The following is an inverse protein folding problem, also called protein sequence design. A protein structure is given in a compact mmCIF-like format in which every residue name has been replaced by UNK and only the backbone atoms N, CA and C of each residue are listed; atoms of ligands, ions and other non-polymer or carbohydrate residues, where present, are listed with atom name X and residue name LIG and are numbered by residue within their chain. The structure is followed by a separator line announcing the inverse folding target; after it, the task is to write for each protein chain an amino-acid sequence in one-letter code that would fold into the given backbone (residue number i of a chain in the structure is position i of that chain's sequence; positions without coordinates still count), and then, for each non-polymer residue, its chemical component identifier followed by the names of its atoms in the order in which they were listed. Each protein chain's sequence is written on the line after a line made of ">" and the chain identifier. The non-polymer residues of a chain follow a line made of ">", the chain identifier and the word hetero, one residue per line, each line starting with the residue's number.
data_IF_432878468170
#
_entry.id   IF_432878468170
#
_cell.length_a   1.000
_cell.length_b   1.000
_cell.length_c   1.000
_cell.angle_alpha   90.00
_cell.angle_beta   90.00
_cell.angle_gamma   90.00
#
_symmetry.space_group_name_H-M   'P 1'
#
loop_
_entity.id
_entity.type
_entity.pdbx_description
1 polymer ?
#
# COMPACT_ATOMS: atom_id res chain seq x y z
N UNK A 1 -23.74 9.96 0.10
CA UNK A 1 -22.78 9.18 0.41
C UNK A 1 -21.71 9.87 0.97
N UNK A 2 -20.91 9.43 1.63
CA UNK A 2 -19.56 10.46 2.49
C UNK A 2 -18.74 10.75 1.15
N UNK A 3 -18.40 11.73 0.98
CA UNK A 3 -16.95 12.46 -0.12
C UNK A 3 -15.94 11.94 0.50
N UNK A 4 -14.63 11.15 0.11
CA UNK A 4 -13.47 10.92 0.47
C UNK A 4 -12.66 12.31 0.32
N UNK A 5 -12.05 12.48 1.61
CA UNK A 5 -11.09 13.65 1.25
C UNK A 5 -9.21 13.14 1.74
N UNK A 6 -8.43 14.07 1.11
CA UNK A 6 -7.32 13.93 1.63
C UNK A 6 -6.47 13.95 3.07
N UNK A 7 -6.37 12.67 3.20
CA UNK A 7 -5.90 12.49 4.67
C UNK A 7 -4.49 13.94 4.62
N UNK A 8 -4.57 14.72 6.19
CA UNK A 8 -3.52 15.13 6.48
C UNK A 8 -2.53 14.28 6.45
N UNK A 9 -1.04 14.85 6.72
CA UNK A 9 0.46 14.00 7.21
C UNK A 9 0.71 14.34 8.41
N UNK A 10 1.36 13.40 9.41
CA UNK A 10 1.47 13.69 10.75
C UNK A 10 2.51 14.27 11.13
N UNK A 11 3.38 14.58 9.61
CA UNK A 11 4.38 14.75 9.45
C UNK A 11 4.63 15.70 8.72
N UNK A 12 5.89 17.42 8.93
CA UNK A 12 6.08 17.99 7.39
C UNK A 12 6.92 17.55 6.51
N UNK A 13 6.99 18.20 5.35
CA UNK A 13 7.23 17.68 3.81
C UNK A 13 8.53 16.91 3.68
N UNK A 14 9.39 17.95 4.84
CA UNK A 14 10.92 17.62 4.68
C UNK A 14 11.28 17.19 5.52
N UNK A 15 10.54 16.67 6.63
CA UNK A 15 10.81 15.52 7.62
C UNK A 15 11.32 13.79 7.66
N UNK A 16 11.40 13.96 6.43
CA UNK A 16 12.14 12.53 5.62
C UNK A 16 13.39 12.69 4.96
N UNK A 17 13.91 13.87 5.11
CA UNK A 17 14.96 13.92 4.17
C UNK A 17 15.99 13.50 5.37
N UNK A 18 17.04 13.26 4.84
CA UNK A 18 17.60 13.64 3.69
C UNK A 18 17.06 11.86 2.82
N UNK A 19 16.21 11.12 3.22
CA UNK A 19 15.87 10.15 2.34
C UNK A 19 15.15 10.18 1.54
N UNK A 20 13.40 10.84 1.47
CA UNK A 20 13.08 11.09 0.62
C UNK A 20 12.54 12.76 0.52
N UNK A 21 13.06 13.85 -0.25
CA UNK A 21 12.90 15.20 -0.34
C UNK A 21 11.35 15.73 -0.25
N UNK A 22 11.57 17.18 0.68
CA UNK A 22 10.46 17.19 0.69
C UNK A 22 9.51 18.11 -0.35
N UNK A 23 10.34 18.15 -1.55
CA UNK A 23 9.77 18.60 -2.69
C UNK A 23 8.83 17.73 -3.57
N UNK A 24 9.40 16.17 -3.26
CA UNK A 24 8.49 14.57 -3.59
C UNK A 24 7.45 14.89 -2.88
N UNK A 25 7.76 14.56 -1.10
CA UNK A 25 6.60 14.79 -0.52
C UNK A 25 5.18 15.67 -0.47
N UNK A 26 5.57 16.58 -0.94
CA UNK A 26 4.87 18.00 -1.39
C UNK A 26 3.98 17.39 -2.56
N UNK A 27 4.67 17.04 -3.69
CA UNK A 27 4.37 16.63 -4.94
C UNK A 27 3.25 15.63 -4.67
N UNK A 28 3.66 14.90 -4.54
CA UNK A 28 3.30 13.52 -4.00
C UNK A 28 2.06 13.07 -3.26
N UNK A 29 2.15 13.74 -1.97
CA UNK A 29 0.88 14.45 -1.45
C UNK A 29 -0.20 15.16 -2.22
N UNK A 30 0.43 16.92 -2.46
CA UNK A 30 -0.64 17.96 -2.62
C UNK A 30 -1.45 17.25 -3.68
N UNK A 31 -0.74 16.72 -4.98
CA UNK A 31 -0.92 16.47 -6.44
C UNK A 31 -0.99 15.47 -6.65
N UNK A 32 -0.66 14.07 -6.08
CA UNK A 32 -0.53 12.83 -7.02
C UNK A 32 -1.95 12.32 -6.20
N UNK A 33 -1.50 12.24 -4.76
CA UNK A 33 -2.98 11.33 -4.26
C UNK A 33 -4.00 12.48 -3.73
N UNK A 34 -3.72 13.78 -4.20
CA UNK A 34 -4.97 14.80 -3.85
C UNK A 34 -5.92 14.19 -6.16
N UNK A 35 -5.39 14.27 -6.46
CA UNK A 35 -6.19 13.59 -7.81
C UNK A 35 -6.72 12.29 -7.63
N UNK A 36 -6.11 11.84 -6.63
CA UNK A 36 -6.47 9.81 -6.64
C UNK A 36 -7.87 10.21 -6.11
N UNK A 37 -8.33 10.73 -4.71
CA UNK A 37 -9.20 11.44 -4.02
C UNK A 37 -10.40 11.81 -4.77
N UNK A 38 -9.86 13.00 -5.85
CA UNK A 38 -10.38 13.31 -6.44
C UNK A 38 -11.51 12.31 -7.46
N UNK A 39 -10.25 12.05 -8.32
CA UNK A 39 -10.89 10.74 -8.64
C UNK A 39 -11.94 9.79 -9.00
N UNK A 40 -11.61 9.63 -7.25
CA UNK A 40 -12.84 8.48 -6.65
C UNK A 40 -14.15 9.04 -6.63
N UNK A 41 -13.86 10.30 -6.06
CA UNK A 41 -15.24 11.03 -6.07
C UNK A 41 -16.40 11.59 -7.04
N UNK A 42 -15.14 11.65 -8.57
CA UNK A 42 -15.73 12.03 -9.58
C UNK A 42 -16.29 10.57 -10.55
N UNK A 43 -15.65 9.39 -10.01
CA UNK A 43 -16.18 8.37 -10.36
C UNK A 43 -17.69 7.64 -9.72
N UNK A 44 -17.52 7.71 -8.43
CA UNK A 44 -18.63 7.65 -7.83
C UNK A 44 -19.74 8.53 -8.08
N UNK A 45 -19.65 9.84 -8.23
CA UNK A 45 -20.50 10.67 -8.77
C UNK A 45 -21.53 10.24 -10.45
N UNK A 46 -20.37 9.89 -11.01
CA UNK A 46 -20.73 9.16 -12.80
C UNK A 46 -21.07 7.91 -12.65
N UNK A 47 -20.64 7.05 -11.65
CA UNK A 47 -21.76 5.86 -11.42
C UNK A 47 -23.03 6.02 -10.75
N UNK A 48 -23.44 6.67 -9.70
CA UNK A 48 -24.80 7.72 -9.56
C UNK A 48 -25.56 7.95 -11.00
N UNK A 49 -25.31 8.74 -12.05
CA UNK A 49 -25.41 9.27 -13.02
C UNK A 49 -25.85 8.21 -13.96
N UNK A 50 -24.81 7.27 -14.13
CA UNK A 50 -25.09 6.37 -15.33
C UNK A 50 -26.05 5.10 -14.70
N UNK A 51 -26.34 4.63 -13.55
CA UNK A 51 -27.32 3.80 -13.01
C UNK A 51 -28.91 4.89 -12.98
N UNK A 52 -29.01 5.77 -12.57
CA UNK A 52 -30.40 6.83 -12.95
C UNK A 52 -30.52 6.83 -14.33
N UNK A 53 -29.22 7.06 -15.39
CA UNK A 53 -29.45 6.73 -17.37
C UNK A 53 -29.84 5.40 -17.32
N UNK A 54 -29.31 4.25 -16.88
CA UNK A 54 -29.44 2.64 -17.54
C UNK A 54 -27.92 2.60 -18.14
N UNK A 55 -27.21 4.24 -18.42
CA UNK A 55 -25.75 3.64 -19.34
C UNK A 55 -24.96 2.84 -18.94
N UNK A 56 -25.11 1.75 -19.26
CA UNK A 56 -24.24 0.64 -18.95
C UNK A 56 -22.71 0.85 -19.57
N UNK A 57 -22.46 1.24 -20.62
CA UNK A 57 -21.15 1.64 -20.88
C UNK A 57 -20.06 2.68 -19.88
N UNK A 58 -21.26 3.48 -19.51
CA UNK A 58 -20.64 4.71 -18.16
C UNK A 58 -21.01 4.18 -17.34
N UNK A 59 -21.18 3.08 -16.94
CA UNK A 59 -21.50 2.17 -15.72
C UNK A 59 -19.69 1.17 -15.79
N UNK A 60 -19.64 0.44 -16.68
CA UNK A 60 -18.35 -0.43 -16.96
C UNK A 60 -17.27 0.65 -17.29
N UNK A 61 -16.95 1.74 -17.59
CA UNK A 61 -15.94 2.98 -17.65
C UNK A 61 -15.99 3.31 -16.26
N UNK A 62 -16.78 3.38 -15.39
CA UNK A 62 -16.60 4.39 -14.39
C UNK A 62 -16.10 3.62 -13.18
N UNK A 63 -16.13 2.37 -13.03
CA UNK A 63 -16.13 1.16 -12.57
C UNK A 63 -14.75 0.69 -12.18
N UNK A 64 -14.05 1.03 -13.68
CA UNK A 64 -12.85 0.50 -14.01
C UNK A 64 -12.23 1.71 -13.52
N UNK A 65 -12.54 3.07 -13.51
CA UNK A 65 -11.85 4.10 -12.80
C UNK A 65 -11.71 4.79 -11.72
N UNK A 66 -12.82 3.92 -11.06
CA UNK A 66 -13.18 3.52 -9.66
C UNK A 66 -11.86 2.94 -9.33
N UNK A 67 -11.66 1.50 -9.70
CA UNK A 67 -10.86 0.11 -8.98
C UNK A 67 -9.26 1.10 -8.76
N UNK A 68 -9.35 2.05 -9.93
CA UNK A 68 -8.16 3.10 -10.17
C UNK A 68 -7.58 3.60 -9.15
N UNK A 69 -8.30 4.98 -9.31
CA UNK A 69 -8.29 6.11 -8.07
C UNK A 69 -8.30 5.04 -6.72
N UNK A 70 -9.72 4.24 -6.18
CA UNK A 70 -9.77 4.21 -5.15
C UNK A 70 -8.62 3.31 -4.66
N UNK A 71 -8.05 2.47 -5.45
CA UNK A 71 -6.43 2.00 -5.09
C UNK A 71 -5.04 2.94 -4.94
N UNK A 72 -5.68 4.17 -5.62
CA UNK A 72 -4.37 4.70 -5.50
C UNK A 72 -4.59 5.79 -4.19
N UNK A 73 -6.02 5.84 -4.06
CA UNK A 73 -6.07 6.87 -2.52
C UNK A 73 -5.99 5.67 -1.30
N UNK A 74 -6.20 4.50 -1.57
CA UNK A 74 -5.96 3.57 -0.61
C UNK A 74 -4.28 3.35 -0.31
N UNK A 75 -3.85 2.90 -1.13
CA UNK A 75 -2.08 3.17 -1.53
C UNK A 75 -1.10 4.32 -0.65
N UNK A 76 -1.93 5.17 -0.57
CA UNK A 76 -1.16 6.57 -1.08
C UNK A 76 -1.68 6.80 0.75
N UNK A 77 -3.03 6.64 1.14
CA UNK A 77 -3.04 6.50 2.51
C UNK A 77 -2.21 6.14 3.86
N UNK A 78 -2.04 4.44 3.41
CA UNK A 78 -1.33 3.39 4.01
C UNK A 78 0.06 4.10 3.68
N UNK A 79 0.75 4.30 3.01
CA UNK A 79 2.08 5.12 2.38
C UNK A 79 2.51 6.04 3.56
N UNK A 80 1.34 7.30 3.31
CA UNK A 80 1.86 8.15 4.27
C UNK A 80 2.04 7.82 5.90
N UNK A 81 1.48 6.74 6.35
CA UNK A 81 1.58 6.14 7.62
C UNK A 81 2.51 5.38 7.97
N UNK A 82 3.13 4.28 6.57
CA UNK A 82 3.78 3.66 6.93
C UNK A 82 4.95 4.20 6.98
N UNK A 83 5.67 5.45 6.94
CA UNK A 83 6.56 6.51 6.66
C UNK A 83 6.54 7.15 8.39
N UNK A 84 7.53 7.38 9.08
CA UNK A 84 8.02 8.57 9.82
C UNK A 84 9.50 9.00 9.94
N UNK A 85 9.60 10.14 10.13
CA UNK A 85 10.87 10.49 10.80
C UNK A 85 11.57 9.74 11.46
N UNK A 86 11.30 9.67 12.62
CA UNK A 86 11.80 8.44 13.32
C UNK A 86 11.68 7.10 13.47
N UNK A 87 11.57 6.77 11.74
CA UNK A 87 11.81 5.19 11.64
C UNK A 87 12.82 4.26 11.01
N UNK A 88 12.54 3.18 10.80
CA UNK A 88 13.59 2.95 10.35
C UNK A 88 13.69 1.43 11.53
N UNK A 89 14.92 0.82 11.66
CA UNK A 89 15.30 -0.18 12.52
C UNK A 89 14.78 -1.58 11.68
N UNK A 90 14.12 -2.15 12.61
CA UNK A 90 13.28 -3.43 12.51
C UNK A 90 12.11 -3.75 13.39
N UNK A 91 10.74 -4.34 12.89
CA UNK A 91 9.33 -4.43 13.77
C UNK A 91 10.12 -5.54 15.36
N UNK A 92 9.52 -5.60 16.17
CA UNK A 92 9.30 -6.18 17.56
C UNK A 92 8.55 -7.33 17.59
N UNK A 93 8.09 -7.62 18.82
CA UNK A 93 7.20 -8.83 18.67
C UNK A 93 6.29 -9.31 18.49
N UNK A 94 5.04 -9.33 18.14
CA UNK A 94 4.45 -10.63 17.37
C UNK A 94 4.74 -10.73 15.38
N UNK A 95 4.68 -9.31 15.22
CA UNK A 95 5.35 -8.96 14.15
C UNK A 95 6.42 -9.62 13.13
N UNK A 96 7.60 -9.40 14.41
CA UNK A 96 8.58 -9.73 14.67
C UNK A 96 8.64 -11.38 13.97
N UNK A 97 7.87 -12.04 14.88
CA UNK A 97 8.27 -13.64 15.34
C UNK A 97 7.24 -14.07 14.11
N UNK A 98 6.25 -13.53 13.23
CA UNK A 98 5.77 -13.62 11.97
C UNK A 98 6.82 -13.52 10.84
N UNK A 99 7.62 -12.58 10.94
CA UNK A 99 8.60 -12.57 10.06
C UNK A 99 9.56 -13.75 10.03
N UNK A 100 9.88 -14.00 10.72
CA UNK A 100 10.86 -14.69 11.23
C UNK A 100 10.04 -15.85 10.97
N UNK A 101 8.96 -16.28 11.20
CA UNK A 101 8.63 -17.47 11.06
C UNK A 101 8.41 -17.45 9.37
N UNK A 102 8.07 -17.07 8.95
CA UNK A 102 7.55 -17.43 7.14
C UNK A 102 8.15 -16.70 6.76
N UNK A 103 9.88 -16.12 6.85
CA UNK A 103 10.99 -16.31 5.71
C UNK A 103 11.79 -16.69 6.43
N UNK A 104 11.84 -16.60 8.04
CA UNK A 104 13.39 -17.10 8.10
C UNK A 104 14.23 -16.23 8.60
N UNK A 105 14.08 -15.07 8.44
CA UNK A 105 14.78 -13.74 9.24
C UNK A 105 14.30 -12.94 8.77
N UNK A 106 14.51 -11.56 9.41
CA UNK A 106 13.77 -10.38 9.12
C UNK A 106 15.07 -9.94 8.12
N UNK A 107 16.35 -10.15 7.86
CA UNK A 107 17.26 -9.74 6.68
C UNK A 107 16.78 -10.48 5.41
N UNK A 108 16.08 -11.75 5.43
CA UNK A 108 15.81 -12.29 4.31
C UNK A 108 14.29 -11.94 3.84
N UNK A 109 13.23 -11.41 4.51
CA UNK A 109 12.16 -10.77 4.49
C UNK A 109 12.68 -9.58 3.67
N UNK A 110 13.34 -8.42 4.54
CA UNK A 110 14.42 -7.49 3.67
C UNK A 110 14.96 -7.76 2.42
N UNK A 111 15.53 -8.50 2.21
CA UNK A 111 16.09 -9.16 0.87
C UNK A 111 15.01 -9.01 -0.44
N UNK A 112 13.81 -9.97 -0.13
CA UNK A 112 12.93 -10.46 -0.53
C UNK A 112 12.12 -9.25 -1.22
N UNK A 113 11.88 -7.88 -0.31
CA UNK A 113 10.56 -7.32 -0.65
C UNK A 113 11.80 -6.18 -1.60
N UNK A 114 12.85 -5.92 -0.91
CA UNK A 114 13.64 -5.15 -1.71
C UNK A 114 14.22 -5.62 -3.37
N UNK A 115 14.37 -6.98 -3.35
CA UNK A 115 13.92 -7.44 -4.79
C UNK A 115 12.53 -7.43 -5.61
N UNK A 116 11.35 -7.66 -4.74
CA UNK A 116 9.99 -7.70 -5.33
C UNK A 116 10.06 -6.10 -5.69
N UNK A 117 10.57 -4.80 -5.01
CA UNK A 117 10.36 -3.59 -5.10
C UNK A 117 10.93 -3.15 -6.65
N UNK A 118 12.87 -3.43 -6.77
CA UNK A 118 13.59 -3.16 -7.63
C UNK A 118 13.42 -3.99 -8.76
N UNK A 119 12.53 -5.02 -8.89
CA UNK A 119 12.31 -6.12 -9.73
C UNK A 119 10.63 -5.57 -10.37
N UNK A 120 9.93 -4.91 -10.05
CA UNK A 120 9.08 -4.30 -10.55
C UNK A 120 8.98 -3.49 -11.86
N UNK A 121 8.23 -3.92 -12.67
CA UNK A 121 8.48 -3.30 -13.96
C UNK A 121 7.39 -2.47 -14.64
N UNK A 122 7.05 -1.44 -14.75
CA UNK A 122 6.54 0.17 -15.16
C UNK A 122 6.26 0.71 -13.43
N UNK A 123 4.68 0.75 -13.24
CA UNK A 123 4.06 1.41 -12.11
C UNK A 123 3.90 0.70 -11.37
N UNK A 124 3.87 0.95 -9.95
CA UNK A 124 2.83 -0.27 -8.77
C UNK A 124 4.11 0.14 -7.57
N UNK A 125 3.61 -0.90 -6.90
CA UNK A 125 3.94 -0.93 -5.54
C UNK A 125 4.82 -2.20 -5.27
N UNK A 126 5.45 -2.59 -3.95
CA UNK A 126 6.06 -3.59 -3.42
C UNK A 126 5.23 -3.45 -2.16
N UNK A 127 4.70 -5.14 -1.77
CA UNK A 127 3.92 -4.91 -0.64
C UNK A 127 4.03 -6.35 0.28
N UNK A 128 4.08 -5.79 1.29
CA UNK A 128 3.86 -6.61 2.37
C UNK A 128 2.23 -6.89 3.29
N UNK A 129 1.68 -8.33 2.84
CA UNK A 129 0.14 -8.57 3.26
C UNK A 129 -0.06 -9.37 4.10
N UNK A 130 -1.07 -9.33 5.11
CA UNK A 130 -1.24 -10.44 5.43
C UNK A 130 -2.63 -11.04 4.41
N UNK A 131 -2.42 -12.27 4.23
CA UNK A 131 -2.95 -13.45 4.31
C UNK A 131 -4.22 -13.63 5.10
N UNK A 132 -5.74 -13.14 4.94
CA UNK A 132 -6.57 -13.41 6.58
C UNK A 132 -7.26 -15.18 5.92
N UNK A 133 -7.17 -15.41 4.97
CA UNK A 133 -7.70 -16.94 4.82
C UNK A 133 -6.52 -18.11 4.84
N UNK A 134 -5.29 -17.93 4.88
CA UNK A 134 -4.06 -18.94 5.03
C UNK A 134 -3.16 -18.40 6.22
N UNK A 135 -3.85 -17.78 7.27
CA UNK A 135 -2.75 -16.87 8.27
C UNK A 135 -1.30 -16.88 8.27
N UNK A 136 -1.23 -15.78 7.33
CA UNK A 136 0.26 -15.93 7.02
C UNK A 136 0.73 -14.50 6.08
N UNK A 137 2.05 -14.07 6.46
CA UNK A 137 2.62 -13.12 5.52
C UNK A 137 3.00 -13.32 4.41
N UNK A 138 2.85 -12.53 3.10
CA UNK A 138 3.17 -12.55 2.06
C UNK A 138 3.64 -11.65 1.49
N UNK A 139 4.53 -11.60 -0.22
CA UNK A 139 5.00 -10.57 -0.33
C UNK A 139 4.35 -10.60 -1.74
N UNK A 140 3.99 -9.10 -2.52
CA UNK A 140 4.17 -9.71 -3.75
C UNK A 140 4.16 -7.80 -4.68
N UNK A 141 4.25 -7.98 -5.87
CA UNK A 141 4.16 -6.68 -6.50
C UNK A 141 2.78 -6.62 -6.92
N UNK A 142 2.36 -5.20 -6.83
CA UNK A 142 0.73 -4.30 -7.25
C UNK A 142 1.52 -3.83 -8.21
N UNK A 143 0.48 -3.85 -9.56
CA UNK A 143 1.00 -3.12 -10.54
C UNK A 143 -0.17 -2.09 -10.37
N UNK A 144 0.24 -0.72 -11.42
CA UNK A 144 -0.51 0.49 -10.89
C UNK A 144 -0.88 0.95 -9.56
N UNK A 145 -2.58 0.89 -9.56
CA UNK A 145 -2.80 1.04 -8.10
C UNK A 145 -3.86 -0.34 -7.76
N UNK A 146 -4.25 -1.23 -8.67
CA UNK A 146 -5.30 -1.86 -8.49
C UNK A 146 -5.07 -3.36 -9.22
N UNK A 147 -3.98 -3.30 -9.98
CA UNK A 147 -3.85 -4.84 -10.58
C UNK A 147 -2.95 -6.05 -9.85
N UNK A 148 -3.03 -7.05 -10.32
CA UNK A 148 -1.90 -8.07 -9.33
C UNK A 148 -2.08 -8.55 -7.53
N UNK A 149 -3.41 -7.83 -7.68
CA UNK A 149 -3.61 -7.69 -6.04
C UNK A 149 -4.02 -9.38 -5.69
N UNK A 150 -3.71 -10.26 -4.67
CA UNK A 150 -4.44 -11.13 -4.13
C UNK A 150 -5.83 -10.73 -3.34
N UNK A 151 -6.76 -11.74 -3.78
CA UNK A 151 -8.06 -11.46 -3.44
C UNK A 151 -8.11 -11.31 -1.46
N UNK A 152 -8.67 -10.61 -0.80
CA UNK A 152 -8.29 -10.39 0.86
C UNK A 152 -7.21 -10.70 1.39
N UNK A 153 -6.09 -10.12 0.56
CA UNK A 153 -4.60 -9.34 1.57
C UNK A 153 -4.87 -8.57 1.95
N UNK A 154 -4.92 -8.27 3.27
CA UNK A 154 -4.54 -6.97 4.15
C UNK A 154 -3.12 -6.01 3.55
N UNK A 155 -2.98 -5.15 3.01
CA UNK A 155 -1.52 -4.32 3.39
C UNK A 155 -1.08 -4.12 4.18
N UNK A 156 0.15 -4.20 4.69
CA UNK A 156 0.41 -3.98 5.95
C UNK A 156 1.86 -2.86 5.64
N UNK A 157 2.94 -3.03 5.03
CA UNK A 157 4.21 -2.30 4.87
C UNK A 157 3.76 -2.44 2.97
N UNK A 158 4.18 -1.03 2.60
CA UNK A 158 4.08 -0.76 1.15
C UNK A 158 5.40 0.16 0.76
N UNK A 159 5.78 -0.09 -0.62
CA UNK A 159 6.84 0.86 -1.25
C UNK A 159 6.20 1.78 -2.81
N UNK A 160 5.76 2.51 -2.71
CA UNK A 160 5.49 3.03 -3.61
C UNK A 160 6.45 3.25 -4.86
N UNK A 161 6.62 2.26 -6.00
CA UNK A 161 7.37 2.17 -6.89
C UNK A 161 7.06 2.92 -8.62
N UNK A 162 6.11 4.19 -8.30
CA UNK A 162 5.85 4.98 -9.68
C UNK A 162 7.30 6.14 -9.39
N UNK A 163 7.41 6.85 -10.26
CA UNK A 163 8.53 7.53 -10.93
C UNK A 163 8.13 8.79 -10.12
N UNK A 164 7.27 9.23 -9.87
CA UNK A 164 6.99 10.13 -8.81
C UNK A 164 7.33 10.17 -7.27
N UNK A 165 7.27 9.28 -7.16
CA UNK A 165 7.78 8.83 -5.27
C UNK A 165 8.91 8.84 -5.39
N UNK A 166 9.96 8.83 -6.58
CA UNK A 166 12.00 8.91 -6.43
C UNK A 166 12.21 9.77 -7.37
N UNK A 167 11.57 9.60 -9.04
CA UNK A 167 12.53 9.93 -9.79
C UNK A 167 13.28 11.81 -9.92
N UNK A 168 12.62 12.78 -9.06
CA UNK A 168 13.11 13.95 -8.63
C UNK A 168 14.44 13.89 -8.06
N UNK A 169 14.79 12.70 -7.03
CA UNK A 169 15.74 12.17 -6.34
C UNK A 169 16.54 11.81 -6.47
N UNK A 170 16.34 10.31 -7.24
CA UNK A 170 17.04 9.00 -7.19
C UNK A 170 17.21 9.29 -8.85
N UNK A 171 16.26 9.64 -9.61
CA UNK A 171 16.80 9.51 -11.11
C UNK A 171 16.17 8.55 -11.34
N UNK A 172 16.98 7.63 -12.57
CA UNK A 172 16.71 6.01 -12.79
C UNK A 172 17.25 4.84 -11.56
N UNK A 173 17.89 5.46 -10.27
CA UNK A 173 18.69 5.03 -9.43
C UNK A 173 17.35 4.20 -8.49
N UNK A 174 16.76 3.22 -8.57
CA UNK A 174 15.61 2.73 -8.21
C UNK A 174 16.03 1.85 -6.97
N UNK A 175 17.40 1.42 -6.81
CA UNK A 175 18.03 0.64 -5.63
C UNK A 175 18.27 1.91 -4.61
N UNK A 176 18.85 2.71 -4.85
CA UNK A 176 19.15 3.92 -3.57
C UNK A 176 17.87 4.36 -3.18
N UNK A 177 16.88 4.67 -3.94
CA UNK A 177 15.56 4.58 -3.13
C UNK A 177 15.21 3.88 -2.20
N UNK A 178 14.80 2.37 -2.77
CA UNK A 178 14.69 1.22 -1.99
C UNK A 178 15.54 1.33 -0.79
N UNK A 179 16.55 1.76 -0.95
CA UNK A 179 17.57 1.68 0.32
C UNK A 179 17.61 2.55 1.44
N UNK A 180 17.11 3.72 0.89
CA UNK A 180 16.56 5.08 1.63
C UNK A 180 15.30 5.05 2.35
N UNK A 181 14.50 3.93 1.94
CA UNK A 181 12.88 3.54 2.12
C UNK A 181 13.59 3.23 3.36
N UNK A 182 13.79 1.80 3.59
CA UNK A 182 14.08 1.58 4.77
C UNK A 182 14.83 2.20 5.96
N UNK A 183 15.07 3.91 5.83
CA UNK A 183 15.05 4.41 7.15
C UNK A 183 14.24 5.18 7.34
N UNK A 184 13.06 5.15 7.08
CA UNK A 184 11.88 5.63 7.20
C UNK A 184 10.56 4.98 7.22
N UNK A 185 10.87 3.64 7.56
CA UNK A 185 9.62 2.90 7.81
C UNK A 185 9.16 2.86 8.97
N UNK A 186 8.34 3.37 9.25
CA UNK A 186 7.26 3.16 10.40
C UNK A 186 6.95 1.83 10.81
N UNK A 187 8.01 1.08 11.60
CA UNK A 187 6.93 -0.46 12.04
C UNK A 187 6.35 -0.22 13.27
N UNK A 188 5.83 0.70 13.95
CA UNK A 188 4.90 0.59 14.89
C UNK A 188 3.38 0.77 14.37
N UNK A 189 3.27 1.76 13.29
CA UNK A 189 2.08 1.00 11.90
C UNK A 189 2.10 -0.04 11.24
N UNK A 190 2.92 -0.64 10.81
CA UNK A 190 2.63 -2.02 10.38
C UNK A 190 2.46 -2.98 11.40
N UNK A 191 3.03 -2.83 12.64
CA UNK A 191 2.69 -3.91 13.85
C UNK A 191 1.06 -3.50 14.55
N UNK A 192 0.76 -2.22 14.22
CA UNK A 192 -1.01 -1.94 14.54
C UNK A 192 -1.94 -2.90 13.32
N UNK A 193 -1.32 -2.18 12.14
CA UNK A 193 -1.61 -3.02 10.96
C UNK A 193 -1.84 -4.23 11.40
N UNK A 194 -0.96 -5.45 11.34
CA UNK A 194 -0.79 -6.59 11.51
C UNK A 194 -1.88 -7.17 12.74
N UNK A 195 -1.55 -6.75 13.81
CA UNK A 195 -2.39 -6.69 15.17
C UNK A 195 -3.99 -6.84 14.87
N UNK A 196 -4.65 -5.43 14.08
CA UNK A 196 -5.34 -5.50 13.50
C UNK A 196 -6.08 -6.66 12.72
N UNK A 197 -5.30 -7.04 11.55
CA UNK A 197 -5.50 -7.95 10.83
C UNK A 197 -6.13 -9.25 11.13
N UNK A 198 -4.96 -9.95 11.72
CA UNK A 198 -4.87 -10.77 13.19
C UNK A 198 -6.27 -10.82 13.48
N UNK A 199 -7.01 -10.16 14.61
CA UNK A 199 -7.94 -9.79 15.25
C UNK A 199 -8.98 -10.30 13.91
N UNK A 200 -9.06 -9.65 13.39
CA UNK A 200 -10.62 -10.07 12.15
C UNK A 200 -9.91 -11.31 11.38
N UNK A 201 -9.22 -11.92 11.92
CA UNK A 201 -9.88 -13.12 10.33
C UNK A 201 -10.69 -14.15 10.61
N UNK A 202 -11.66 -14.06 11.89
CA UNK A 202 -13.40 -14.17 11.37
C UNK A 202 -14.22 -13.61 10.60
N UNK A 203 -13.86 -13.05 9.68
CA UNK A 203 -14.82 -11.82 9.19
C UNK A 203 -14.47 -12.34 7.39
N UNK A 204 -13.74 -13.04 7.26
CA UNK A 204 -13.65 -13.64 5.61
C UNK A 204 -13.59 -15.23 6.22
N UNK A 205 -13.33 -16.05 7.46
CA UNK A 205 -14.14 -17.51 7.51
C UNK A 205 -15.52 -17.72 8.12
N UNK A 206 -16.08 -16.76 8.05
CA UNK A 206 -17.45 -16.91 8.42
C UNK A 206 -18.09 -17.74 7.48
N UNK A 207 -18.26 -19.38 7.53
CA UNK A 207 -18.35 -20.58 6.81
C UNK A 207 -17.64 -21.19 5.54
N UNK A 208 -15.82 -20.54 5.19
CA UNK A 208 -15.33 -21.09 5.04
C UNK A 208 -14.48 -22.32 5.89
N UNK A 209 -14.63 -23.50 6.12
CA UNK A 209 -13.33 -24.01 6.75
C UNK A 209 -12.57 -24.25 5.81
N UNK A 210 -11.50 -23.14 6.30
CA UNK A 210 -10.29 -23.32 5.59
C UNK A 210 -9.49 -24.62 5.40
N UNK A 211 -9.59 -24.69 3.86
CA UNK A 211 -8.92 -25.76 3.55
C UNK A 211 -7.69 -26.43 3.96
N UNK A 212 -6.64 -26.22 4.88
CA UNK A 212 -5.59 -26.35 5.30
C UNK A 212 -5.57 -26.81 6.29
N UNK A 213 -5.00 -28.23 6.10
CA UNK A 213 -5.04 -29.03 7.43
C UNK A 213 -3.87 -28.62 8.12
N UNK A 214 -4.09 -28.07 9.46
CA UNK A 214 -2.51 -27.48 10.03
C UNK A 214 -2.37 -28.90 10.93
N UNK A 215 -1.78 -29.66 10.39
CA UNK A 215 -0.67 -30.46 10.72
C UNK A 215 -0.10 -30.56 11.55
#
# INVERSE_FOLDING_TARGET
>A
MGEYTLPDLDWDYSALEPHISGQINELHHSKHHATYVKGVNDALTKLEEARAGDDHAAILLNEKNLAFHLGGHVNHTIWWKNLSPHGGDKPEGDLAAAIDDQFGSFDKFRAQFTAAANGLQGSGWAVLGYDSLGDRLLTFQLYDQQANVPLGIIPLLQVDMWEHAFYLQYKNVKADYVKAFWNVVNWADVQERFARATANVGAIHAGVTSGIDRG
#
